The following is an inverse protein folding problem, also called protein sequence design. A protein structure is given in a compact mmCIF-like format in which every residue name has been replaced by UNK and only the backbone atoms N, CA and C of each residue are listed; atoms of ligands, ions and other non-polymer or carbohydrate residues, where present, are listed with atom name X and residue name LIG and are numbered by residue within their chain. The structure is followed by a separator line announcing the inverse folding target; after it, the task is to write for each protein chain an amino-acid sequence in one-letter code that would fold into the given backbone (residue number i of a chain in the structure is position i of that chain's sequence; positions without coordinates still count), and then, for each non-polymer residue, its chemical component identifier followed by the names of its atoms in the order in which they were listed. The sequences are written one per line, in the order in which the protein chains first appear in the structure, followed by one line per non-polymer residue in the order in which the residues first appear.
data_IF_589396020019
#
_entry.id   IF_589396020019
#
_cell.length_a   1.000
_cell.length_b   1.000
_cell.length_c   1.000
_cell.angle_alpha   90.00
_cell.angle_beta   90.00
_cell.angle_gamma   90.00
#
_symmetry.space_group_name_H-M   'P 1'
#
loop_
_entity.id
_entity.type
_entity.pdbx_description
1 polymer ?
#
# COMPACT_ATOMS: atom_id res chain seq x y z
N UNK A 1 4.85 2.99 -13.28
CA UNK A 1 4.67 3.80 -11.80
C UNK A 1 6.06 2.66 -10.95
N UNK A 2 7.20 4.12 -11.00
CA UNK A 2 8.12 3.41 -9.56
C UNK A 2 7.70 3.66 -8.10
N UNK A 3 7.26 2.32 -7.83
CA UNK A 3 7.42 2.66 -6.36
C UNK A 3 8.88 2.25 -6.04
N UNK A 4 9.31 3.48 -4.52
CA UNK A 4 10.37 3.43 -4.19
C UNK A 4 10.16 2.64 -3.04
N UNK A 5 10.28 1.22 -2.81
CA UNK A 5 10.06 0.46 -1.60
C UNK A 5 11.41 0.05 -1.04
N UNK A 6 12.03 1.03 0.06
CA UNK A 6 12.51 0.54 0.75
C UNK A 6 12.24 -0.86 1.94
N UNK A 7 13.24 -1.97 2.18
CA UNK A 7 12.46 -2.90 2.54
C UNK A 7 12.19 -2.34 4.33
N UNK A 8 11.13 -2.69 4.82
CA UNK A 8 10.15 -2.83 6.40
C UNK A 8 11.26 -2.59 7.16
N UNK A 9 12.02 -4.19 6.78
CA UNK A 9 12.83 -4.53 7.99
C UNK A 9 14.44 -3.39 8.90
N UNK A 10 14.64 -2.66 7.66
CA UNK A 10 15.48 -1.41 8.09
C UNK A 10 15.11 -0.95 9.16
N UNK A 11 13.68 -0.03 9.17
CA UNK A 11 13.19 0.75 10.03
C UNK A 11 11.94 0.90 10.73
N UNK A 12 11.36 -0.06 11.31
CA UNK A 12 10.27 -0.50 11.84
C UNK A 12 9.58 0.45 12.48
N UNK A 13 10.37 1.61 12.86
CA UNK A 13 9.78 2.73 13.69
C UNK A 13 9.31 3.67 13.15
N UNK A 14 9.58 4.40 11.52
CA UNK A 14 9.13 5.31 10.62
C UNK A 14 8.51 5.61 9.84
N UNK A 15 7.58 6.39 9.76
CA UNK A 15 6.49 6.31 8.91
C UNK A 15 6.53 6.25 7.45
N UNK A 16 5.88 5.31 7.00
CA UNK A 16 5.99 4.66 5.24
C UNK A 16 5.84 5.65 4.46
N UNK A 17 6.36 6.34 3.75
CA UNK A 17 5.50 7.37 2.51
C UNK A 17 5.09 6.64 1.59
N UNK A 18 3.86 6.29 0.67
CA UNK A 18 2.88 5.50 -0.10
C UNK A 18 2.97 6.94 -0.95
N UNK A 19 3.10 6.69 -2.69
CA UNK A 19 2.78 8.28 -3.14
C UNK A 19 2.40 7.44 -4.61
N UNK A 20 1.60 8.18 -5.06
CA UNK A 20 0.68 7.56 -6.06
C UNK A 20 0.39 9.32 -6.94
N UNK A 21 0.15 8.80 -8.59
CA UNK A 21 -0.12 9.80 -9.63
C UNK A 21 -1.59 9.05 -10.33
N UNK A 22 -2.57 9.71 -10.51
CA UNK A 22 -3.66 9.58 -11.39
C UNK A 22 -3.69 9.60 -12.45
N UNK A 23 -4.23 9.77 -13.67
CA UNK A 23 -4.37 10.08 -15.29
C UNK A 23 -4.49 11.35 -15.34
N UNK A 24 -4.95 12.11 -14.20
CA UNK A 24 -5.08 14.14 -14.49
C UNK A 24 -3.65 13.95 -13.53
N UNK A 25 -2.86 13.45 -13.41
CA UNK A 25 -1.33 13.90 -12.68
C UNK A 25 -1.38 14.08 -11.16
N UNK A 26 -2.76 14.01 -10.92
CA UNK A 26 -2.80 14.33 -9.40
C UNK A 26 -1.73 13.57 -8.64
N UNK A 27 -1.65 14.17 -7.61
CA UNK A 27 -0.56 13.48 -6.30
C UNK A 27 -1.46 12.82 -5.31
N UNK A 28 -1.27 11.76 -4.75
CA UNK A 28 -1.30 11.05 -3.68
C UNK A 28 -0.30 10.97 -2.87
N UNK A 29 -0.47 11.47 -1.45
CA UNK A 29 0.69 11.42 -0.29
C UNK A 29 0.02 10.43 0.99
N UNK A 30 0.41 9.28 0.76
CA UNK A 30 -0.02 8.66 2.39
C UNK A 30 1.02 8.64 2.87
N UNK A 31 0.76 9.18 4.52
CA UNK A 31 2.29 9.25 5.19
C UNK A 31 1.45 7.97 6.77
N UNK A 32 1.99 6.57 6.73
CA UNK A 32 1.57 5.35 7.65
C UNK A 32 2.18 4.29 8.19
N UNK A 33 2.17 3.98 9.35
CA UNK A 33 3.21 3.11 9.47
C UNK A 33 2.00 1.49 9.48
N UNK A 34 3.23 0.60 8.70
CA UNK A 34 2.82 -0.84 8.32
C UNK A 34 3.16 -1.29 9.21
N UNK A 35 1.92 -2.50 9.20
CA UNK A 35 1.82 -3.48 10.58
C UNK A 35 1.77 -4.81 9.70
N UNK A 36 2.58 -5.65 9.94
CA UNK A 36 2.31 -7.04 9.73
C UNK A 36 1.14 -7.80 10.13
N UNK A 37 0.17 -8.57 9.11
CA UNK A 37 -0.91 -9.15 9.43
C UNK A 37 -0.84 -10.32 8.75
N UNK A 38 0.11 -10.92 8.30
CA UNK A 38 0.28 -12.50 7.58
C UNK A 38 -0.54 -13.01 8.65
N UNK A 39 -1.45 -13.79 7.93
CA UNK A 39 -1.84 -14.88 8.28
C UNK A 39 -2.67 -15.84 6.93
N UNK A 40 -2.84 -16.92 7.24
CA UNK A 40 -3.45 -17.99 5.83
C UNK A 40 -5.17 -17.22 5.65
N UNK A 41 -5.70 -16.66 6.60
CA UNK A 41 -6.99 -16.02 6.81
C UNK A 41 -6.49 -15.14 5.67
N UNK A 42 -5.78 -14.15 5.94
CA UNK A 42 -5.38 -12.79 5.48
C UNK A 42 -4.90 -12.65 3.88
N UNK A 43 -4.01 -13.95 3.61
CA UNK A 43 -3.69 -14.45 2.60
C UNK A 43 -4.63 -14.89 1.41
N UNK A 44 -5.60 -15.80 1.93
CA UNK A 44 -6.56 -16.38 1.16
C UNK A 44 -7.48 -14.85 0.76
N UNK A 45 -7.79 -14.12 1.71
CA UNK A 45 -8.39 -12.84 1.40
C UNK A 45 -7.86 -11.96 0.33
N UNK A 46 -6.76 -12.15 0.33
CA UNK A 46 -6.34 -11.06 -0.53
C UNK A 46 -6.37 -11.93 -2.44
N UNK A 47 -5.90 -13.36 -2.32
CA UNK A 47 -6.23 -14.02 -3.26
C UNK A 47 -7.93 -13.92 -3.88
N UNK A 48 -8.60 -13.74 -3.35
CA UNK A 48 -10.21 -13.98 -3.66
C UNK A 48 -9.68 -12.52 -4.35
N UNK A 49 -9.53 -11.07 -3.60
CA UNK A 49 -9.85 -10.16 -4.31
C UNK A 49 -8.70 -9.75 -5.69
N UNK A 50 -7.64 -10.61 -5.20
CA UNK A 50 -6.51 -10.14 -6.85
C UNK A 50 -6.29 -11.82 -7.15
N UNK A 51 -7.07 -12.61 -7.41
CA UNK A 51 -5.91 -14.02 -8.34
C UNK A 51 -4.57 -14.08 -8.90
N UNK A 52 -4.80 -12.99 -9.89
CA UNK A 52 -3.57 -12.95 -10.23
C UNK A 52 -1.91 -12.59 -9.24
N UNK A 53 -2.48 -12.69 -8.09
CA UNK A 53 -1.29 -12.98 -7.44
C UNK A 53 -0.96 -14.52 -7.39
N UNK A 54 -1.84 -15.39 -7.43
CA UNK A 54 -1.77 -17.07 -7.85
C UNK A 54 -0.77 -16.88 -8.96
N UNK A 55 -1.02 -15.77 -10.40
CA UNK A 55 -0.22 -16.41 -11.59
C UNK A 55 1.26 -15.92 -11.13
N UNK A 56 1.51 -15.06 -9.88
CA UNK A 56 2.99 -14.72 -9.92
C UNK A 56 3.48 -15.73 -8.83
N UNK A 57 3.35 -16.76 -8.47
CA UNK A 57 3.97 -18.05 -7.77
C UNK A 57 3.76 -17.98 -6.41
N UNK A 58 2.86 -16.99 -5.81
CA UNK A 58 2.63 -16.61 -4.46
C UNK A 58 1.74 -17.63 -3.79
N UNK A 59 1.43 -18.30 -2.60
CA UNK A 59 0.98 -19.60 -2.20
C UNK A 59 0.37 -19.19 -0.70
N UNK A 60 -1.07 -19.83 -0.33
CA UNK A 60 -1.01 -19.64 0.85
C UNK A 60 -0.08 -20.71 2.42
N UNK A 61 0.37 -20.06 3.10
CA UNK A 61 1.42 -20.27 3.60
C UNK A 61 2.59 -20.61 3.23
N UNK A 62 3.18 -19.98 1.94
CA UNK A 62 4.50 -20.41 1.29
C UNK A 62 6.08 -19.53 2.12
N UNK A 63 5.62 -19.12 3.40
CA UNK A 63 6.57 -18.05 3.92
C UNK A 63 7.07 -17.17 2.83
N UNK A 64 6.45 -16.33 1.62
CA UNK A 64 7.18 -15.23 1.31
C UNK A 64 5.94 -14.61 0.84
N UNK A 65 4.87 -14.35 0.97
CA UNK A 65 3.58 -13.86 0.72
C UNK A 65 3.44 -13.16 1.55
N UNK A 66 4.34 -11.93 2.01
CA UNK A 66 3.50 -10.99 3.32
C UNK A 66 2.83 -9.96 3.27
N UNK A 67 1.92 -10.01 4.07
CA UNK A 67 0.45 -8.89 3.70
C UNK A 67 0.97 -7.81 5.14
N UNK A 68 0.59 -6.80 4.84
CA UNK A 68 0.62 -5.47 5.75
C UNK A 68 -0.65 -4.51 5.71
N UNK A 69 -1.14 -4.65 7.20
CA UNK A 69 -1.99 -3.16 6.65
C UNK A 69 -1.24 -1.97 7.12
N UNK A 70 -1.80 -0.53 6.61
CA UNK A 70 -1.49 0.82 7.41
C UNK A 70 -2.36 1.23 8.65
N UNK A 71 -1.36 1.46 9.68
CA UNK A 71 -1.89 1.87 10.55
C UNK A 71 -1.71 3.48 10.76
N UNK A 72 -2.66 4.48 11.52
CA UNK A 72 -1.92 5.74 11.89
C UNK A 72 -2.07 6.26 10.70
N UNK A 73 -2.57 5.76 9.44
CA UNK A 73 -2.57 6.63 8.25
C UNK A 73 -3.16 7.99 7.82
N UNK A 74 -2.51 8.97 7.60
CA UNK A 74 -2.99 10.09 6.96
C UNK A 74 -2.59 10.30 5.66
N UNK A 75 -3.55 10.93 4.82
CA UNK A 75 -3.37 11.31 3.70
C UNK A 75 -3.44 12.84 2.63
N UNK A 76 -2.88 13.05 2.12
CA UNK A 76 -3.24 14.35 1.29
C UNK A 76 -3.06 14.20 -0.19
N UNK A 77 -4.12 14.74 -1.12
CA UNK A 77 -4.43 14.69 -2.34
C UNK A 77 -4.03 16.26 -2.89
N UNK A 78 -2.90 16.50 -3.88
CA UNK A 78 -2.92 17.61 -4.52
C UNK A 78 -3.09 17.30 -5.91
N UNK A 79 -3.76 18.48 -7.06
CA UNK A 79 -3.38 18.67 -7.80
C UNK A 79 -2.11 19.01 -8.50
N UNK A 80 -1.14 18.90 -9.61
CA UNK A 80 -0.13 19.35 -10.31
C UNK A 80 0.10 21.23 -9.67
N UNK A 81 -0.87 21.83 -9.61
CA UNK A 81 -0.69 22.86 -9.52
C UNK A 81 -0.83 23.33 -7.97
N UNK A 82 -0.68 21.98 -6.92
CA UNK A 82 -0.73 22.63 -5.35
C UNK A 82 -1.79 22.60 -4.74
N UNK A 83 -3.18 22.15 -5.47
CA UNK A 83 -4.23 22.96 -4.92
C UNK A 83 -5.08 21.06 -4.34
N UNK A 84 -5.30 21.64 -3.07
CA UNK A 84 -6.44 20.13 -3.18
C UNK A 84 -7.65 19.86 -3.78
N UNK A 85 -7.74 18.02 -4.41
CA UNK A 85 -8.27 17.63 -4.89
C UNK A 85 -9.71 17.56 -4.10
N UNK A 86 -10.99 18.42 -4.79
CA UNK A 86 -12.06 18.27 -4.06
C UNK A 86 -12.88 16.81 -4.18
N UNK A 87 -13.79 16.40 -4.06
CA UNK A 87 -14.72 15.46 -3.59
C UNK A 87 -14.26 14.23 -3.01
N UNK A 88 -12.82 14.06 -2.40
CA UNK A 88 -12.31 12.75 -1.58
C UNK A 88 -12.81 12.67 -0.03
N UNK A 89 -13.96 11.39 -0.23
CA UNK A 89 -14.27 11.23 0.79
C UNK A 89 -13.73 9.76 0.64
N UNK A 90 -13.09 9.70 2.11
CA UNK A 90 -12.29 8.05 2.66
C UNK A 90 -13.56 7.70 3.66
#
# INVERSE_FOLDING_TARGET
MYSFFEPYSSYPSLPYLICALDSEFNTLRIVAKAKFTTSEEAQKAAFEVMPALAKMGYAVGDGIFEIYTLEDASFTCKTMMGKDVEGIEL
#
